data_IF_351163111014
#
_entry.id   IF_351163111014
#
_cell.length_a   1.000
_cell.length_b   1.000
_cell.length_c   1.000
_cell.angle_alpha   90.00
_cell.angle_beta   90.00
_cell.angle_gamma   90.00
#
_symmetry.space_group_name_H-M   'P 1'
#
loop_
_entity.id
_entity.type
_entity.pdbx_description
1 polymer ?
#
# COMPACT_ATOMS: atom_id res chain seq x y z
N UNK A 1 7.77 47.67 16.64
CA UNK A 1 7.86 46.95 15.40
C UNK A 1 6.08 46.40 15.06
N UNK A 2 5.93 47.15 13.98
CA UNK A 2 4.21 46.58 13.32
C UNK A 2 4.40 45.89 12.63
N UNK A 3 3.77 44.53 12.20
CA UNK A 3 3.28 44.01 11.39
C UNK A 3 2.10 44.13 10.82
N UNK A 4 2.11 44.71 9.25
CA UNK A 4 1.38 45.01 8.80
C UNK A 4 0.86 43.69 7.59
N UNK A 5 -0.34 43.02 8.19
CA UNK A 5 -0.97 42.34 7.39
C UNK A 5 -1.54 42.74 5.93
N UNK A 6 -1.19 41.83 5.27
CA UNK A 6 -1.54 42.41 3.88
C UNK A 6 -2.78 41.20 3.46
N UNK A 7 -3.99 42.02 3.19
CA UNK A 7 -4.75 41.39 3.10
C UNK A 7 -4.93 40.89 1.56
N UNK A 8 -4.82 39.71 1.19
CA UNK A 8 -5.06 39.12 -0.25
C UNK A 8 -6.29 39.37 -0.20
N UNK A 9 -7.30 40.21 -1.18
CA UNK A 9 -8.17 40.03 -1.78
C UNK A 9 -8.33 38.83 -2.48
N UNK A 10 -8.92 37.42 -3.01
CA UNK A 10 -8.86 36.40 -3.66
C UNK A 10 -9.94 37.07 -5.11
N UNK A 11 -8.58 37.11 -6.00
CA UNK A 11 -9.82 37.12 -7.54
C UNK A 11 -10.17 36.18 -7.76
N UNK A 12 -11.43 36.63 -7.87
CA UNK A 12 -12.80 35.67 -8.90
C UNK A 12 -12.88 35.95 -10.06
N UNK A 13 -11.94 35.43 -10.82
CA UNK A 13 -11.78 35.07 -11.60
C UNK A 13 -12.87 33.67 -12.12
N UNK A 14 -14.05 33.70 -12.39
CA UNK A 14 -14.75 32.86 -12.98
C UNK A 14 -13.99 32.56 -14.34
N UNK A 15 -13.86 30.97 -13.75
CA UNK A 15 -13.03 29.87 -14.91
C UNK A 15 -14.27 29.83 -16.09
N UNK A 16 -13.66 30.33 -17.31
CA UNK A 16 -14.48 29.96 -18.64
C UNK A 16 -14.78 28.08 -18.94
N UNK A 17 -16.11 27.90 -18.49
CA UNK A 17 -16.84 26.51 -18.30
C UNK A 17 -15.87 25.58 -19.53
N UNK A 18 -15.66 25.73 -20.59
CA UNK A 18 -14.63 25.32 -21.47
C UNK A 18 -13.29 24.38 -21.24
N UNK A 19 -12.57 25.10 -20.11
CA UNK A 19 -11.66 24.70 -19.25
C UNK A 19 -11.58 23.80 -17.95
N UNK A 20 -13.08 23.61 -17.56
CA UNK A 20 -13.57 22.67 -16.34
C UNK A 20 -13.93 21.42 -16.43
N UNK A 21 -12.90 20.71 -17.81
CA UNK A 21 -13.59 19.56 -18.31
C UNK A 21 -12.33 18.09 -17.40
N UNK A 22 -11.43 18.00 -16.99
CA UNK A 22 -11.03 17.21 -16.43
C UNK A 22 -10.92 17.66 -15.11
N UNK A 23 -11.89 16.85 -14.46
CA UNK A 23 -11.76 17.20 -12.93
C UNK A 23 -11.28 15.65 -12.70
N UNK A 24 -10.29 16.00 -10.94
CA UNK A 24 -9.12 15.77 -10.68
C UNK A 24 -9.46 14.21 -10.16
N UNK A 25 -8.57 12.91 -10.49
CA UNK A 25 -8.99 11.98 -9.53
C UNK A 25 -7.91 12.03 -8.19
N UNK A 26 -9.11 11.43 -6.95
CA UNK A 26 -8.57 11.10 -6.01
C UNK A 26 -7.92 9.93 -5.97
N UNK A 27 -7.01 9.62 -5.09
CA UNK A 27 -6.84 8.16 -4.00
C UNK A 27 -7.24 8.24 -3.17
N UNK A 28 -7.74 7.33 -2.40
CA UNK A 28 -8.42 7.22 -1.35
C UNK A 28 -8.36 6.02 -0.33
N UNK A 29 -7.77 6.14 0.32
CA UNK A 29 -7.24 4.34 1.06
C UNK A 29 -7.54 4.66 2.88
N UNK A 30 -7.63 3.58 3.43
CA UNK A 30 -7.82 3.46 4.90
C UNK A 30 -7.05 3.86 5.26
N UNK A 31 -6.75 4.74 7.00
CA UNK A 31 -5.47 4.48 7.47
C UNK A 31 -5.39 3.55 8.38
N UNK A 32 -4.74 3.33 8.90
CA UNK A 32 -4.48 2.73 10.00
C UNK A 32 -5.37 3.31 11.34
N UNK A 33 -5.75 2.57 12.32
CA UNK A 33 -6.42 2.95 13.12
C UNK A 33 -5.35 3.94 13.99
N UNK A 34 -5.86 5.12 14.57
CA UNK A 34 -5.29 5.81 15.45
C UNK A 34 -3.94 6.67 14.66
N UNK A 35 -3.86 6.50 13.67
CA UNK A 35 -2.91 7.13 12.62
C UNK A 35 -2.88 8.72 12.35
N UNK A 36 -4.68 9.01 12.00
CA UNK A 36 -5.41 10.03 11.98
C UNK A 36 -6.05 10.84 12.71
N UNK A 37 -5.98 12.10 13.73
CA UNK A 37 -6.84 12.76 14.53
C UNK A 37 -7.98 12.71 13.78
N UNK A 38 -8.20 12.71 12.23
CA UNK A 38 -9.25 13.28 11.72
C UNK A 38 -10.00 11.70 11.00
N UNK A 39 -11.24 11.98 11.08
CA UNK A 39 -12.35 10.78 10.25
C UNK A 39 -11.49 10.88 8.70
N UNK A 40 -11.05 12.11 7.98
CA UNK A 40 -10.84 12.07 6.98
C UNK A 40 -9.46 13.22 6.57
N UNK A 41 -8.64 12.68 6.53
CA UNK A 41 -7.17 13.56 5.23
C UNK A 41 -7.10 13.77 4.14
N UNK A 42 -7.09 14.52 3.49
CA UNK A 42 -6.47 15.10 2.16
C UNK A 42 -5.76 15.78 2.05
N UNK A 43 -4.42 15.79 0.98
CA UNK A 43 -3.37 16.56 0.84
C UNK A 43 -3.05 16.32 -0.48
N UNK A 44 -2.44 17.31 -1.37
CA UNK A 44 -1.83 17.59 -3.02
C UNK A 44 -0.75 16.38 -2.94
N UNK A 45 -0.67 15.47 -3.75
CA UNK A 45 0.71 14.63 -3.95
C UNK A 45 1.26 15.47 -5.16
N UNK A 46 2.54 15.21 -5.19
CA UNK A 46 3.64 15.54 -5.99
C UNK A 46 4.33 14.86 -6.86
N UNK A 47 4.49 13.22 -6.32
CA UNK A 47 4.96 12.44 -6.64
C UNK A 47 4.09 11.01 -7.73
N UNK A 48 3.20 11.38 -7.63
CA UNK A 48 2.23 10.47 -8.38
C UNK A 48 1.97 11.35 -9.82
N UNK A 49 1.64 10.15 -10.81
CA UNK A 49 1.30 10.30 -11.77
C UNK A 49 1.00 11.31 -12.18
N UNK A 50 0.70 12.22 -13.67
CA UNK A 50 -0.09 13.59 -13.46
C UNK A 50 -1.64 13.78 -13.15
N UNK A 51 -2.11 13.03 -13.32
CA UNK A 51 -3.34 12.18 -13.82
C UNK A 51 -3.91 12.27 -11.96
N UNK A 52 -3.15 12.30 -11.12
CA UNK A 52 -3.59 12.26 -9.53
C UNK A 52 -2.78 13.49 -8.81
N UNK A 53 -3.82 14.32 -8.52
CA UNK A 53 -3.16 15.84 -7.32
C UNK A 53 -3.31 15.08 -5.92
N UNK A 54 -4.29 14.45 -5.59
CA UNK A 54 -4.39 14.16 -4.16
C UNK A 54 -4.31 12.82 -3.74
N UNK A 55 -4.21 12.58 -2.57
CA UNK A 55 -4.42 11.98 -1.58
C UNK A 55 -5.48 11.96 -0.79
N UNK A 56 -5.99 10.74 -0.18
CA UNK A 56 -7.03 11.22 0.98
C UNK A 56 -7.15 9.44 2.09
N UNK A 57 -6.69 9.85 3.26
CA UNK A 57 -7.00 8.36 4.19
C UNK A 57 -8.56 8.70 4.98
N UNK A 58 -8.79 7.46 5.11
CA UNK A 58 -9.79 8.16 6.14
C UNK A 58 -9.95 6.73 7.08
N UNK A 59 -10.77 6.63 8.54
CA UNK A 59 -10.69 5.92 9.63
C UNK A 59 -12.26 5.11 9.48
N UNK A 60 -11.72 3.82 9.02
CA UNK A 60 -12.66 3.12 8.58
C UNK A 60 -13.79 2.76 10.32
N UNK A 61 -13.26 2.78 11.62
CA UNK A 61 -13.87 2.77 12.67
C UNK A 61 -14.71 4.54 13.07
N UNK A 62 -14.82 5.57 12.30
CA UNK A 62 -15.23 6.43 12.73
C UNK A 62 -16.14 6.82 11.38
N UNK A 63 -15.93 6.73 10.08
CA UNK A 63 -16.68 6.80 9.16
C UNK A 63 -16.63 5.99 7.97
N UNK A 64 -17.66 5.52 6.93
CA UNK A 64 -17.62 5.12 5.91
C UNK A 64 -17.05 5.49 4.98
N UNK A 65 -16.37 4.53 3.95
CA UNK A 65 -15.97 5.11 2.68
C UNK A 65 -16.68 6.04 1.69
N UNK A 66 -18.24 5.98 2.11
CA UNK A 66 -19.01 6.66 1.00
C UNK A 66 -18.99 8.09 1.74
N UNK A 67 -18.86 8.13 3.07
CA UNK A 67 -18.56 9.47 3.76
C UNK A 67 -17.63 9.80 3.93
N UNK A 68 -16.37 9.37 3.65
CA UNK A 68 -15.32 9.91 3.39
C UNK A 68 -15.15 10.52 1.96
N UNK A 69 -16.05 9.90 0.57
CA UNK A 69 -15.75 10.25 -0.63
C UNK A 69 -16.24 11.39 -0.73
N UNK A 70 -18.06 12.05 0.12
CA UNK A 70 -18.16 13.06 0.56
C UNK A 70 -17.51 14.33 1.45
N UNK A 71 -16.74 13.76 2.23
CA UNK A 71 -16.25 14.63 2.91
C UNK A 71 -15.06 15.00 2.29
N UNK A 72 -14.13 14.46 1.65
CA UNK A 72 -13.39 14.68 0.04
C UNK A 72 -13.34 15.89 -0.91
N UNK A 73 -14.65 15.46 -1.73
CA UNK A 73 -15.67 16.18 -2.54
C UNK A 73 -15.47 17.51 -1.60
N UNK A 74 -16.22 17.42 -0.69
CA UNK A 74 -16.83 18.89 0.49
C UNK A 74 -15.76 19.99 -0.48
N UNK A 75 -14.30 19.06 0.77
CA UNK A 75 -12.94 19.81 1.32
C UNK A 75 -12.01 20.37 0.03
N UNK A 76 -12.15 19.47 -1.31
CA UNK A 76 -11.46 20.34 -2.58
C UNK A 76 -12.54 20.63 -3.57
N UNK A 77 -13.87 21.15 -3.06
CA UNK A 77 -14.74 21.99 -3.94
C UNK A 77 -14.14 23.41 -3.15
N UNK A 78 -14.72 23.58 -1.98
CA UNK A 78 -13.83 24.77 -1.38
C UNK A 78 -12.80 25.68 -1.92
N UNK A 79 -11.83 24.51 -2.65
CA UNK A 79 -10.65 25.27 -2.60
C UNK A 79 -11.19 25.35 -4.60
N UNK A 80 -12.36 25.02 -5.05
CA UNK A 80 -12.52 24.92 -6.33
C UNK A 80 -12.14 24.03 -7.43
N UNK A 81 -11.77 22.67 -6.70
CA UNK A 81 -11.35 21.75 -7.01
C UNK A 81 -12.74 20.82 -7.22
N UNK A 82 -12.91 19.83 -8.59
CA UNK A 82 -13.96 19.34 -8.68
C UNK A 82 -13.55 17.41 -9.02
N UNK A 83 -13.35 16.75 -7.80
CA UNK A 83 -13.42 15.40 -8.07
C UNK A 83 -13.97 14.83 -9.29
N UNK A 84 -13.52 13.79 -10.09
CA UNK A 84 -14.52 13.68 -11.40
C UNK A 84 -14.61 11.81 -10.99
N UNK A 85 -13.90 11.13 -10.43
CA UNK A 85 -13.61 10.10 -9.32
C UNK A 85 -12.97 10.03 -7.97
N UNK A 86 -12.74 8.54 -7.30
CA UNK A 86 -12.22 8.08 -6.33
C UNK A 86 -11.61 6.98 -6.66
N UNK A 87 -10.63 6.40 -6.66
CA UNK A 87 -9.48 5.20 -6.54
C UNK A 87 -9.71 4.65 -5.12
N UNK A 88 -10.45 4.17 -4.99
CA UNK A 88 -10.87 3.22 -3.44
C UNK A 88 -9.47 2.26 -3.58
N UNK A 89 -8.27 2.00 -2.60
CA UNK A 89 -7.47 1.47 -2.71
C UNK A 89 -8.05 0.23 -1.82
N UNK A 90 -9.28 0.59 -1.13
CA UNK A 90 -9.49 -0.89 -0.26
C UNK A 90 -10.58 -1.69 -0.56
N UNK A 91 -10.89 -1.21 -2.25
CA UNK A 91 -11.69 -2.11 -2.88
C UNK A 91 -10.84 -3.33 -3.71
N UNK A 92 -10.95 -4.86 -3.52
CA UNK A 92 -10.54 -5.58 -4.29
C UNK A 92 -10.52 -5.44 -5.73
N UNK A 93 -9.25 -5.19 -6.01
CA UNK A 93 -9.06 -4.82 -7.62
C UNK A 93 -9.34 -6.27 -8.63
N UNK A 94 -10.83 -6.47 -9.30
CA UNK A 94 -11.14 -7.71 -9.58
C UNK A 94 -10.19 -7.83 -11.35
N UNK A 95 -9.40 -8.41 -11.65
CA UNK A 95 -8.80 -8.52 -12.86
C UNK A 95 -8.80 -9.59 -13.97
N UNK A 96 -8.74 -9.85 -15.15
CA UNK A 96 -8.43 -11.24 -15.90
C UNK A 96 -7.38 -11.36 -16.75
N UNK A 97 -6.44 -12.38 -16.62
CA UNK A 97 -5.48 -12.60 -17.86
C UNK A 97 -5.67 -13.50 -18.62
N UNK A 98 -5.13 -13.67 -19.52
CA UNK A 98 -5.59 -14.83 -19.98
C UNK A 98 -4.31 -16.28 -19.61
N UNK A 99 -4.87 -17.68 -19.83
CA UNK A 99 -4.23 -18.36 -18.97
C UNK A 99 -2.96 -19.31 -20.25
N UNK A 100 -1.94 -19.13 -20.38
CA UNK A 100 -0.71 -19.08 -21.08
C UNK A 100 -1.12 -20.77 -21.86
N UNK A 101 -1.51 -21.83 -21.22
CA UNK A 101 -1.74 -22.89 -21.19
C UNK A 101 -2.88 -23.39 -21.99
N UNK A 102 -3.97 -23.02 -21.04
CA UNK A 102 -5.66 -23.30 -21.68
C UNK A 102 -5.98 -21.94 -22.72
N UNK A 103 -5.74 -20.95 -22.97
CA UNK A 103 -5.64 -19.97 -24.04
C UNK A 103 -6.86 -19.23 -23.04
N UNK A 104 -7.46 -19.86 -21.90
CA UNK A 104 -9.03 -19.27 -21.17
C UNK A 104 -8.68 -17.84 -20.85
N UNK A 105 -9.58 -17.09 -20.54
CA UNK A 105 -9.27 -15.54 -19.94
C UNK A 105 -9.87 -16.27 -18.54
N UNK A 106 -9.35 -15.72 -17.26
CA UNK A 106 -9.68 -16.30 -16.17
C UNK A 106 -9.62 -15.31 -14.98
N UNK A 107 -10.55 -14.89 -14.18
CA UNK A 107 -10.58 -13.89 -13.36
C UNK A 107 -10.00 -14.50 -11.80
N UNK A 108 -9.39 -12.89 -11.51
CA UNK A 108 -8.42 -13.08 -10.08
C UNK A 108 -8.86 -11.24 -9.30
N UNK A 109 -9.32 -12.16 -7.92
CA UNK A 109 -9.42 -10.69 -7.25
C UNK A 109 -8.32 -10.37 -6.44
N UNK A 110 -7.95 -9.38 -6.38
CA UNK A 110 -6.66 -8.50 -5.62
C UNK A 110 -6.82 -9.25 -4.15
N UNK A 111 -5.57 -9.19 -3.67
CA UNK A 111 -5.78 -8.77 -2.41
C UNK A 111 -5.78 -7.19 -1.58
N UNK A 112 -6.84 -6.99 -0.62
CA UNK A 112 -7.07 -5.67 -0.40
C UNK A 112 -5.71 -5.13 0.44
N UNK A 113 -5.77 -4.12 -0.23
CA UNK A 113 -4.22 -3.37 -0.04
C UNK A 113 -2.90 -3.40 -1.51
N UNK A 114 -3.05 -4.68 -1.93
CA UNK A 114 -2.50 -5.05 -3.03
C UNK A 114 -2.15 -3.41 -4.27
N UNK A 115 -0.40 -3.09 -3.52
CA UNK A 115 -0.38 -2.14 -5.02
C UNK A 115 0.45 -2.24 -6.01
N UNK A 116 0.58 -3.81 -5.84
CA UNK A 116 1.16 -4.69 -7.12
C UNK A 116 0.73 -4.24 -8.35
N UNK A 117 1.62 -3.95 -9.81
CA UNK A 117 1.18 -4.06 -10.89
C UNK A 117 0.93 -5.02 -12.02
N UNK A 118 -0.13 -5.36 -11.63
CA UNK A 118 -0.55 -6.54 -12.82
C UNK A 118 -0.76 -6.35 -14.08
N UNK A 119 -0.49 -4.95 -14.48
CA UNK A 119 -0.78 -4.64 -16.25
C UNK A 119 -0.17 -5.97 -16.99
N UNK A 120 0.98 -6.16 -16.57
CA UNK A 120 1.92 -7.29 -17.18
C UNK A 120 1.13 -8.68 -17.43
N UNK A 121 0.68 -9.24 -16.21
CA UNK A 121 -0.31 -9.96 -16.21
C UNK A 121 -1.63 -10.63 -17.14
N UNK A 122 -2.30 -9.23 -17.08
CA UNK A 122 -3.39 -8.73 -18.06
C UNK A 122 -3.61 -8.70 -19.32
N UNK A 123 -2.19 -8.25 -19.83
CA UNK A 123 -1.63 -7.50 -21.33
C UNK A 123 -0.89 -8.68 -21.88
N UNK A 124 -0.75 -9.70 -21.05
CA UNK A 124 0.09 -11.30 -22.21
C UNK A 124 -0.72 -12.30 -21.41
N UNK A 125 -0.16 -13.55 -22.27
CA UNK A 125 -0.53 -14.64 -22.09
C UNK A 125 0.03 -15.14 -20.94
N UNK A 126 0.17 -15.61 -19.19
CA UNK A 126 0.75 -15.56 -18.16
C UNK A 126 0.48 -16.98 -17.73
N UNK A 127 1.55 -17.67 -16.78
CA UNK A 127 0.62 -18.61 -16.20
C UNK A 127 -0.17 -18.62 -15.04
N UNK A 128 -0.38 -19.67 -14.74
CA UNK A 128 -1.42 -19.34 -13.60
C UNK A 128 -0.63 -18.95 -12.17
N UNK A 129 0.30 -19.84 -12.19
CA UNK A 129 0.90 -19.45 -11.11
C UNK A 129 1.63 -18.42 -11.13
N UNK A 130 1.82 -17.65 -11.97
CA UNK A 130 3.22 -16.51 -12.41
C UNK A 130 1.67 -14.94 -11.49
N UNK A 131 0.46 -15.31 -11.59
CA UNK A 131 -0.50 -14.83 -11.06
C UNK A 131 -0.27 -14.34 -9.30
N UNK A 132 0.27 -13.53 -8.52
CA UNK A 132 -0.10 -13.48 -7.08
C UNK A 132 0.19 -12.06 -6.71
N UNK A 133 -0.93 -11.77 -5.83
CA UNK A 133 -0.66 -10.53 -5.00
C UNK A 133 0.36 -10.37 -3.94
N UNK A 134 1.06 -9.09 -3.69
CA UNK A 134 1.95 -8.60 -2.43
C UNK A 134 1.41 -8.09 -2.38
N UNK A 135 1.72 -7.84 -0.67
CA UNK A 135 1.52 -6.10 0.13
C UNK A 135 2.85 -6.97 0.82
N UNK A 136 4.09 -5.30 0.37
CA UNK A 136 5.19 -5.38 0.84
C UNK A 136 5.53 -5.22 2.40
N UNK A 137 5.83 -5.58 3.20
CA UNK A 137 6.71 -5.30 4.33
C UNK A 137 7.70 -4.11 4.80
N UNK A 138 7.95 -3.13 5.82
CA UNK A 138 9.53 -2.81 5.90
C UNK A 138 9.96 -3.78 6.23
N UNK A 139 11.14 -3.35 6.30
CA UNK A 139 12.55 -4.51 6.21
C UNK A 139 13.84 -3.52 7.34
N UNK A 140 14.67 -3.83 8.05
CA UNK A 140 15.36 -3.22 8.33
C UNK A 140 16.77 -3.71 7.71
N UNK A 141 18.06 -2.78 7.96
CA UNK A 141 19.48 -3.06 7.43
C UNK A 141 20.03 -3.29 8.80
N UNK A 142 20.84 -4.17 8.24
CA UNK A 142 22.46 -4.38 9.34
C UNK A 142 23.24 -4.68 8.90
N UNK A 143 24.08 -4.41 9.84
CA UNK A 143 25.73 -4.67 9.04
C UNK A 143 25.83 -6.06 9.46
N UNK A 144 26.12 -6.23 8.63
CA UNK A 144 26.29 -8.10 8.42
C UNK A 144 27.93 -8.37 8.03
N UNK A 145 28.45 -9.43 8.40
CA UNK A 145 29.38 -9.75 7.52
C UNK A 145 29.51 -11.67 7.44
N UNK A 146 29.78 -12.13 5.79
CA UNK A 146 29.00 -13.64 6.03
C UNK A 146 30.17 -14.06 4.41
N UNK A 147 29.68 -15.20 3.98
CA UNK A 147 30.51 -16.07 3.02
C UNK A 147 30.63 -15.50 1.83
N UNK A 148 29.71 -14.68 1.61
CA UNK A 148 29.10 -13.63 0.52
C UNK A 148 30.04 -11.92 0.51
N UNK A 149 30.47 -11.91 1.82
CA UNK A 149 30.99 -10.42 1.81
C UNK A 149 32.99 -10.46 1.72
N UNK A 150 32.90 -10.87 0.10
CA UNK A 150 34.37 -10.82 -0.05
C UNK A 150 35.47 -10.44 0.40
N UNK A 151 34.58 -8.10 0.84
CA UNK A 151 35.31 -7.30 1.08
C UNK A 151 34.78 -6.73 2.16
N UNK A 152 34.25 -7.05 3.39
CA UNK A 152 33.96 -6.87 4.60
C UNK A 152 32.62 -6.31 5.01
N UNK A 153 32.23 -5.38 5.78
CA UNK A 153 31.08 -5.26 6.12
C UNK A 153 29.85 -4.68 5.17
N UNK A 154 28.61 -5.34 5.23
CA UNK A 154 28.04 -4.80 4.31
C UNK A 154 26.56 -4.93 4.90
N UNK A 155 25.97 -3.83 4.43
CA UNK A 155 24.16 -4.16 4.54
C UNK A 155 23.00 -5.09 4.42
N UNK A 156 22.67 -5.80 5.12
CA UNK A 156 22.06 -6.65 4.42
C UNK A 156 20.74 -6.40 5.30
N UNK A 157 19.19 -6.63 4.50
CA UNK A 157 18.03 -6.33 4.63
C UNK A 157 17.87 -8.03 5.67
N UNK A 158 17.19 -7.14 7.18
CA UNK A 158 17.20 -8.25 7.79
C UNK A 158 15.29 -8.42 8.25
N UNK A 159 15.26 -9.74 8.07
CA UNK A 159 13.23 -9.74 8.73
C UNK A 159 12.45 -9.39 8.04
N UNK A 160 12.72 -8.78 7.09
CA UNK A 160 11.38 -8.39 6.05
C UNK A 160 10.66 -9.46 5.73
N UNK A 161 9.26 -9.12 5.58
CA UNK A 161 8.13 -9.64 5.53
C UNK A 161 7.28 -9.10 3.99
N UNK A 162 6.47 -9.95 3.67
CA UNK A 162 5.47 -9.39 2.72
C UNK A 162 4.23 -10.40 2.77
N UNK A 163 2.95 -10.17 2.89
CA UNK A 163 2.09 -10.78 2.38
C UNK A 163 1.40 -11.24 1.08
N UNK A 164 1.31 -12.10 1.09
CA UNK A 164 1.10 -12.87 -0.46
C UNK A 164 -0.09 -13.38 -0.46
N UNK A 165 -1.11 -13.63 -2.04
CA UNK A 165 -1.90 -14.06 -2.30
C UNK A 165 -1.72 -15.05 -3.70
N UNK A 166 -1.63 -16.17 -3.76
CA UNK A 166 -1.66 -16.82 -4.93
C UNK A 166 -2.71 -17.72 -5.41
N UNK A 167 -3.56 -17.01 -5.80
CA UNK A 167 -5.30 -17.55 -6.18
C UNK A 167 -4.72 -18.99 -6.94
N UNK A 168 -3.86 -19.62 -7.90
CA UNK A 168 -4.28 -20.33 -8.65
C UNK A 168 -3.40 -21.08 -8.23
N UNK A 169 -1.93 -21.58 -6.97
CA UNK A 169 -1.21 -21.95 -6.76
C UNK A 169 -1.56 -23.66 -6.60
N UNK A 170 -1.10 -24.51 -6.70
CA UNK A 170 -1.50 -25.88 -6.33
C UNK A 170 -1.11 -26.00 -4.80
N UNK A 171 -0.34 -25.22 -4.23
CA UNK A 171 -0.65 -25.57 -2.74
C UNK A 171 -2.07 -24.67 -1.66
N UNK A 172 -2.79 -25.60 -1.47
CA UNK A 172 -4.42 -24.54 -1.50
C UNK A 172 -3.63 -23.62 0.00
N UNK A 173 -3.04 -23.97 0.96
CA UNK A 173 -2.15 -22.44 1.76
C UNK A 173 -1.93 -21.35 1.42
N UNK A 174 -1.44 -21.70 0.14
CA UNK A 174 -0.97 -20.13 -0.52
C UNK A 174 -1.79 -19.27 -1.03
N UNK A 175 -3.25 -20.08 -1.90
CA UNK A 175 -4.52 -19.46 -2.67
C UNK A 175 -5.38 -18.63 -1.45
N UNK A 176 -4.73 -18.36 0.03
CA UNK A 176 -4.98 -17.58 1.21
C UNK A 176 -4.42 -16.66 1.53
N UNK A 177 -4.02 -15.23 2.02
CA UNK A 177 -3.56 -14.73 2.54
C UNK A 177 -2.59 -15.15 3.27
N UNK A 178 -1.15 -14.87 3.05
CA UNK A 178 0.29 -15.87 3.77
C UNK A 178 1.31 -14.80 4.22
N UNK A 179 2.33 -14.86 4.83
CA UNK A 179 3.24 -14.40 5.22
C UNK A 179 4.55 -15.26 4.66
N UNK A 180 5.03 -14.24 4.00
CA UNK A 180 6.54 -14.34 3.70
C UNK A 180 7.43 -13.67 4.35
N UNK A 181 8.58 -14.54 5.29
CA UNK A 181 9.19 -13.78 5.59
C UNK A 181 11.00 -14.29 5.36
N UNK A 182 11.58 -12.94 5.09
CA UNK A 182 12.61 -13.38 4.39
C UNK A 182 14.06 -13.48 6.06
N UNK A 183 14.55 -14.80 5.92
CA UNK A 183 15.56 -14.82 6.90
C UNK A 183 17.02 -15.00 5.89
N UNK A 184 17.96 -14.27 6.71
CA UNK A 184 19.60 -14.61 6.84
C UNK A 184 19.45 -15.86 7.19
N UNK A 185 20.50 -16.72 6.54
CA UNK A 185 21.06 -17.69 7.25
C UNK A 185 23.02 -17.09 7.12
N UNK A 186 23.12 -17.98 7.64
CA UNK A 186 24.94 -18.22 7.65
C UNK A 186 24.93 -16.54 8.12
N UNK A 187 24.79 -15.49 8.27
CA UNK A 187 25.43 -14.34 8.00
C UNK A 187 25.81 -13.87 9.91
N UNK A 188 26.91 -13.42 10.33
CA UNK A 188 27.22 -12.63 11.42
C UNK A 188 27.65 -11.36 11.47
N UNK A 189 27.09 -10.91 13.06
CA UNK A 189 27.40 -9.84 13.58
C UNK A 189 28.45 -9.99 14.59
N UNK A 190 30.09 -9.79 14.07
CA UNK A 190 30.83 -9.74 15.24
C UNK A 190 31.73 -8.50 15.70
N UNK A 191 32.93 -8.53 16.59
CA UNK A 191 32.89 -7.07 17.16
C UNK A 191 31.98 -6.51 17.67
N UNK A 192 30.70 -6.45 18.25
CA UNK A 192 30.28 -5.80 18.76
C UNK A 192 30.61 -5.42 20.32
N UNK A 193 30.92 -3.99 20.59
CA UNK A 193 31.04 -2.83 21.32
C UNK A 193 29.31 -3.20 22.11
N UNK A 194 29.41 -2.65 23.61
CA UNK A 194 27.84 -2.70 23.95
C UNK A 194 26.86 -1.38 23.30
N UNK A 195 27.71 -0.59 22.99
CA UNK A 195 26.25 0.33 21.98
C UNK A 195 26.28 0.17 20.79
N UNK A 196 26.69 -0.71 19.93
CA UNK A 196 26.51 -1.44 18.61
C UNK A 196 25.58 -2.46 19.09
N UNK A 197 25.85 -3.47 20.25
CA UNK A 197 24.86 -4.41 20.41
C UNK A 197 23.31 -3.97 20.45
N UNK A 198 23.75 -2.78 21.81
CA UNK A 198 22.21 -2.07 21.91
C UNK A 198 21.71 -1.67 20.40
N UNK A 199 22.27 -0.67 19.90
CA UNK A 199 21.30 -0.71 18.26
C UNK A 199 20.99 -1.86 17.28
N UNK A 200 21.97 -3.46 17.72
CA UNK A 200 21.64 -4.34 17.25
C UNK A 200 20.11 -4.64 17.93
N UNK A 201 19.87 -5.03 19.20
CA UNK A 201 18.76 -5.09 19.84
C UNK A 201 17.80 -4.22 19.60
N UNK A 202 18.14 -2.75 19.43
CA UNK A 202 17.01 -2.46 18.94
C UNK A 202 16.28 -1.81 17.50
N UNK A 203 17.46 -2.38 16.79
CA UNK A 203 16.60 -2.54 15.37
C UNK A 203 15.96 -4.62 15.23
N UNK A 204 16.25 -4.96 15.72
CA UNK A 204 15.52 -6.42 15.92
C UNK A 204 13.96 -6.34 16.91
N UNK A 205 14.30 -5.13 17.47
CA UNK A 205 13.00 -5.20 18.05
C UNK A 205 11.68 -4.34 17.15
N UNK A 206 12.08 -3.47 16.72
CA UNK A 206 11.37 -2.75 16.26
C UNK A 206 11.04 -3.90 14.73
N UNK A 207 11.88 -4.64 14.69
CA UNK A 207 11.43 -5.52 13.75
C UNK A 207 10.03 -6.55 13.88
N UNK A 208 10.56 -7.14 15.17
CA UNK A 208 9.93 -7.91 15.81
C UNK A 208 8.20 -7.14 16.14
N UNK A 209 8.40 -6.31 16.42
CA UNK A 209 7.42 -5.18 16.46
C UNK A 209 6.18 -4.88 14.56
N UNK A 210 6.97 -4.63 13.71
CA UNK A 210 6.88 -4.82 12.34
C UNK A 210 5.89 -6.09 12.47
N UNK A 211 6.71 -6.95 12.76
CA UNK A 211 6.26 -9.13 12.44
C UNK A 211 4.28 -8.81 13.30
N UNK A 212 4.79 -8.23 14.35
CA UNK A 212 3.07 -7.61 14.78
C UNK A 212 2.29 -7.39 14.38
N UNK A 213 2.65 -6.48 13.61
CA UNK A 213 1.95 -5.72 12.99
C UNK A 213 1.48 -6.68 11.86
N UNK A 214 2.09 -7.15 10.70
CA UNK A 214 2.28 -8.19 9.86
C UNK A 214 1.25 -9.13 9.63
N UNK A 215 1.18 -9.71 11.16
CA UNK A 215 0.42 -10.72 11.84
C UNK A 215 -1.25 -9.97 12.11
N UNK A 216 -1.20 -8.89 12.90
CA UNK A 216 -2.93 -8.40 13.02
C UNK A 216 -3.50 -8.23 11.71
N UNK A 217 -2.21 -7.82 10.73
CA UNK A 217 -2.95 -7.05 9.13
C UNK A 217 -3.14 -8.40 8.49
N UNK A 218 -2.40 -10.15 8.16
CA UNK A 218 -2.94 -10.82 8.11
C UNK A 218 -4.06 -11.59 8.42
N UNK A 219 -4.43 -11.31 9.79
CA UNK A 219 -5.55 -12.16 10.57
C UNK A 219 -6.72 -11.33 9.78
N UNK A 220 -6.63 -10.09 9.76
CA UNK A 220 -7.67 -9.29 9.44
C UNK A 220 -8.06 -9.37 8.00
N UNK A 221 -7.05 -9.57 6.99
CA UNK A 221 -7.07 -9.76 5.41
C UNK A 221 -7.31 -11.40 5.58
N UNK A 222 -6.86 -12.19 6.17
CA UNK A 222 -7.36 -13.72 5.96
C UNK A 222 -9.06 -13.77 6.41
N UNK A 223 -9.71 -12.81 7.33
CA UNK A 223 -11.26 -13.00 7.30
C UNK A 223 -11.98 -12.23 6.52
N UNK A 224 -11.34 -10.76 5.94
CA UNK A 224 -12.19 -10.17 4.70
C UNK A 224 -12.01 -11.09 3.29
N UNK A 225 -11.10 -11.78 2.92
CA UNK A 225 -10.89 -12.52 1.75
C UNK A 225 -11.72 -13.91 2.19
N UNK A 226 -11.70 -14.27 2.95
CA UNK A 226 -13.04 -15.82 2.81
C UNK A 226 -14.27 -15.23 2.74
N UNK A 227 -14.73 -13.99 3.20
CA UNK A 227 -16.20 -13.14 2.93
C UNK A 227 -15.93 -13.06 1.46
N UNK A 228 -14.79 -12.65 0.94
CA UNK A 228 -14.90 -11.76 -0.61
C UNK A 228 -15.46 -13.93 -1.79
N UNK A 229 -14.52 -14.01 -1.49
CA UNK A 229 -14.30 -15.94 -1.92
C UNK A 229 -15.64 -16.08 -2.06
N UNK A 230 -16.63 -15.66 -1.18
CA UNK A 230 -17.92 -16.83 -0.73
C UNK A 230 -18.96 -16.15 -1.34
N UNK A 231 -18.61 -15.09 -2.27
CA UNK A 231 -19.81 -14.41 -3.20
C UNK A 231 -19.17 -14.77 -4.51
N UNK A 232 -17.76 -14.39 -4.94
CA UNK A 232 -17.84 -15.36 -5.75
C UNK A 232 -17.28 -16.79 -6.71
N UNK A 233 -18.03 -17.66 -5.57
CA UNK A 233 -17.96 -18.73 -6.07
C UNK A 233 -19.51 -19.10 -6.00
#
# INVERSE_FOLDING_TARGET
MTILAHSHTPSTVTPNPAEQRDGITVMIGRCLPGLSPHPTDVWETTDMAPQYHYEALYDPTQITLADAETAVRIALAADGKHVSRFLNEDTPRTMAFTDKVTGQKRPFVCLPGCDMDHRADTNTPTYAEDVYCNIPGGAGSLPLIGSLCDEGLREFTVLGWSINVDPYSTRLGRRMPHVNIEYIDEHYIEDLDPDSLETVIHVLQERVDSLRTAHTQLVALRAAYRNQSAVTA
#
